data_IF_404737423528
#
_entry.id   IF_404737423528
#
_cell.length_a   1.000
_cell.length_b   1.000
_cell.length_c   1.000
_cell.angle_alpha   90.00
_cell.angle_beta   90.00
_cell.angle_gamma   90.00
#
_symmetry.space_group_name_H-M   'P 1'
#
loop_
_entity.id
_entity.type
_entity.pdbx_description
1 polymer ?
#
# COMPACT_ATOMS: atom_id res chain seq x y z
N UNK A 1 -10.10 -19.13 -2.39
CA UNK A 1 -9.69 -19.06 -3.88
C UNK A 1 -8.97 -20.18 -4.03
N UNK A 2 -8.77 -21.36 -4.55
CA UNK A 2 -8.02 -21.99 -4.51
C UNK A 2 -6.74 -22.31 -5.49
N UNK A 3 -5.71 -22.62 -5.66
CA UNK A 3 -4.53 -22.27 -6.63
C UNK A 3 -4.69 -23.24 -7.78
N UNK A 4 -5.83 -24.43 -7.61
CA UNK A 4 -5.81 -25.47 -8.56
C UNK A 4 -7.33 -24.45 -9.17
N UNK A 5 -8.26 -24.19 -8.75
CA UNK A 5 -9.50 -23.92 -9.45
C UNK A 5 -8.65 -22.26 -10.91
N UNK A 6 -7.33 -22.25 -10.91
CA UNK A 6 -7.13 -21.04 -11.45
C UNK A 6 -6.31 -22.28 -13.37
N UNK A 7 -5.86 -23.46 -12.76
CA UNK A 7 -4.90 -24.02 -13.98
C UNK A 7 -6.24 -24.07 -15.18
N UNK A 8 -5.86 -23.31 -16.08
CA UNK A 8 -6.71 -23.67 -17.24
C UNK A 8 -7.37 -21.93 -17.79
N UNK A 9 -7.93 -21.72 -16.62
CA UNK A 9 -8.68 -20.45 -16.76
C UNK A 9 -7.37 -19.61 -16.80
N UNK A 10 -6.56 -18.95 -16.42
CA UNK A 10 -5.39 -18.22 -16.47
C UNK A 10 -4.07 -18.58 -16.94
N UNK A 11 -3.29 -18.06 -17.67
CA UNK A 11 -2.43 -18.34 -18.59
C UNK A 11 -1.19 -17.51 -17.51
N UNK A 12 -1.27 -16.61 -17.16
CA UNK A 12 -0.13 -15.39 -16.73
C UNK A 12 0.37 -16.18 -15.01
N UNK A 13 1.70 -16.46 -15.12
CA UNK A 13 2.42 -16.94 -14.55
C UNK A 13 2.67 -16.73 -12.84
N UNK A 14 2.28 -14.81 -13.47
CA UNK A 14 2.16 -13.95 -11.87
C UNK A 14 1.32 -14.01 -11.37
N UNK A 15 -0.05 -14.10 -12.00
CA UNK A 15 -1.22 -14.30 -11.45
C UNK A 15 -1.16 -15.91 -10.81
N UNK A 16 -0.64 -16.89 -11.26
CA UNK A 16 -1.03 -18.30 -10.95
C UNK A 16 -0.11 -18.36 -9.57
N UNK A 17 1.18 -17.40 -9.81
CA UNK A 17 2.39 -17.49 -8.71
C UNK A 17 1.96 -16.22 -7.00
N UNK A 18 0.95 -15.74 -7.63
CA UNK A 18 0.45 -14.55 -6.61
C UNK A 18 -0.81 -15.31 -5.66
N UNK A 19 -1.46 -15.95 -6.50
CA UNK A 19 -2.59 -17.09 -5.71
C UNK A 19 -2.11 -18.38 -4.88
N UNK A 20 -0.95 -18.86 -5.57
CA UNK A 20 -0.36 -19.44 -5.05
C UNK A 20 0.47 -19.42 -3.42
N UNK A 21 0.97 -18.09 -3.20
CA UNK A 21 1.98 -17.64 -2.35
C UNK A 21 1.04 -17.33 -1.29
N UNK A 22 -0.34 -16.52 -2.02
CA UNK A 22 -1.38 -16.23 -0.78
C UNK A 22 -2.38 -16.96 -0.76
N UNK A 23 -2.15 -18.01 -0.88
CA UNK A 23 -3.61 -18.50 -0.71
C UNK A 23 -4.22 -18.67 1.16
N UNK A 24 -5.26 -18.54 0.99
CA UNK A 24 -5.89 -18.13 1.89
C UNK A 24 -5.96 -16.98 2.48
N UNK A 25 -5.56 -15.98 1.44
CA UNK A 25 -5.66 -14.52 2.17
C UNK A 25 -6.95 -14.04 0.32
N UNK A 26 -7.55 -12.81 1.51
CA UNK A 26 -8.43 -12.11 0.35
C UNK A 26 -7.68 -10.91 -0.38
N UNK A 27 -7.89 -11.42 -2.02
CA UNK A 27 -6.91 -10.69 -2.96
C UNK A 27 -7.76 -9.95 -4.44
N UNK A 28 -7.22 -8.79 -4.19
CA UNK A 28 -7.75 -8.03 -5.95
C UNK A 28 -6.44 -7.59 -6.85
N UNK A 29 -6.90 -8.29 -7.60
CA UNK A 29 -5.53 -7.91 -8.44
C UNK A 29 -5.40 -7.37 -9.77
N UNK A 30 -4.93 -6.58 -10.65
CA UNK A 30 -4.99 -6.30 -11.95
C UNK A 30 -3.57 -5.91 -12.64
N UNK A 31 -3.19 -5.52 -13.94
CA UNK A 31 -2.62 -5.25 -14.53
C UNK A 31 -2.44 -4.10 -14.98
N UNK A 32 -1.17 -3.38 -14.38
CA UNK A 32 -1.03 -1.78 -15.17
C UNK A 32 0.40 -1.73 -15.84
N UNK A 33 0.40 -1.66 -17.24
CA UNK A 33 2.03 -1.86 -17.96
C UNK A 33 2.15 -3.78 -18.32
N UNK A 34 3.90 -3.69 -17.61
CA UNK A 34 4.28 -5.41 -17.74
C UNK A 34 3.97 -5.48 -16.06
N UNK A 35 3.36 -5.03 -15.22
CA UNK A 35 3.54 -5.51 -13.57
C UNK A 35 2.26 -5.52 -13.27
N UNK A 36 2.10 -6.97 -11.99
CA UNK A 36 0.77 -7.23 -11.74
C UNK A 36 1.13 -6.73 -10.60
N UNK A 37 -0.22 -6.10 -9.85
CA UNK A 37 -0.77 -5.61 -8.37
C UNK A 37 -2.00 -6.49 -8.20
N UNK A 38 -1.07 -6.71 -6.45
CA UNK A 38 -2.18 -7.41 -5.64
C UNK A 38 -2.39 -6.90 -4.57
N UNK A 39 -3.98 -6.29 -4.16
CA UNK A 39 -4.40 -5.73 -2.95
C UNK A 39 -4.61 -6.56 -2.09
N UNK A 40 -3.98 -6.93 -0.83
CA UNK A 40 -4.22 -7.58 -0.06
C UNK A 40 -4.50 -7.20 1.22
N UNK A 41 -5.91 -8.20 1.55
CA UNK A 41 -6.37 -7.69 2.73
C UNK A 41 -6.17 -8.53 3.84
N UNK A 42 -5.45 -7.89 5.30
CA UNK A 42 -4.57 -8.60 6.16
C UNK A 42 -5.20 -8.48 7.66
N UNK A 43 -6.59 -7.58 7.72
CA UNK A 43 -6.86 -7.45 8.82
C UNK A 43 -5.91 -6.37 9.77
N UNK A 44 -4.79 -6.45 9.64
CA UNK A 44 -3.99 -6.13 10.37
C UNK A 44 -2.32 -6.49 10.12
N UNK A 45 -1.76 -5.26 9.47
CA UNK A 45 -0.51 -5.83 9.14
C UNK A 45 0.39 -4.86 9.67
N UNK A 46 1.38 -5.02 10.35
CA UNK A 46 2.68 -3.82 9.94
C UNK A 46 3.24 -4.15 8.66
N UNK A 47 4.24 -2.82 8.68
CA UNK A 47 5.26 -2.76 7.52
C UNK A 47 5.83 -3.84 7.05
N UNK A 48 6.52 -4.18 8.20
CA UNK A 48 7.58 -5.06 7.88
C UNK A 48 6.78 -6.23 8.32
N UNK A 49 5.46 -7.10 8.36
CA UNK A 49 5.00 -8.10 8.07
C UNK A 49 4.85 -8.03 6.46
N UNK A 50 4.12 -7.26 6.19
CA UNK A 50 3.97 -6.67 4.86
C UNK A 50 4.85 -6.77 3.94
N UNK A 51 5.83 -6.37 4.43
CA UNK A 51 7.95 -6.47 3.08
C UNK A 51 7.72 -7.87 3.19
N UNK A 52 7.82 -8.56 4.51
CA UNK A 52 8.20 -9.92 4.56
C UNK A 52 7.09 -10.74 3.87
N UNK A 53 5.83 -10.44 3.57
CA UNK A 53 4.96 -10.94 2.89
C UNK A 53 5.50 -11.21 1.48
N UNK A 54 5.74 -9.93 0.96
CA UNK A 54 5.77 -9.69 -0.39
C UNK A 54 6.90 -10.38 -0.80
N UNK A 55 8.34 -10.51 -0.08
CA UNK A 55 9.49 -11.00 -0.48
C UNK A 55 8.73 -12.54 -0.47
N UNK A 56 8.62 -13.58 0.64
CA UNK A 56 8.39 -14.66 0.30
C UNK A 56 7.81 -14.91 -0.96
N UNK A 57 6.76 -14.21 -1.59
CA UNK A 57 5.83 -14.21 -2.40
C UNK A 57 6.93 -14.14 -4.00
N UNK A 58 8.58 -13.80 -3.85
CA UNK A 58 9.38 -13.64 -4.51
C UNK A 58 8.73 -11.92 -5.14
N UNK A 59 8.44 -11.14 -4.71
CA UNK A 59 7.75 -9.31 -4.95
C UNK A 59 8.05 -8.60 -4.62
N UNK A 60 7.83 -7.19 -4.46
CA UNK A 60 7.82 -6.57 -3.73
C UNK A 60 6.83 -5.67 -3.26
N UNK A 61 6.45 -4.77 -2.04
CA UNK A 61 5.76 -3.86 -1.73
C UNK A 61 5.30 -2.83 -3.10
N UNK A 62 4.63 -2.63 -3.58
CA UNK A 62 4.08 -1.80 -4.50
C UNK A 62 5.27 -0.48 -5.03
N UNK A 63 5.44 0.02 -5.73
CA UNK A 63 6.33 0.77 -6.71
C UNK A 63 5.50 1.42 -7.24
N UNK A 64 5.32 2.77 -7.37
CA UNK A 64 4.54 3.61 -7.94
C UNK A 64 5.31 4.98 -8.48
N UNK A 65 5.22 5.33 -10.07
CA UNK A 65 5.95 5.68 -10.80
C UNK A 65 4.99 6.75 -11.65
N UNK A 66 3.64 6.84 -11.36
CA UNK A 66 3.27 7.33 -12.42
C UNK A 66 1.53 7.65 -11.59
N UNK A 67 0.80 9.19 -11.90
CA UNK A 67 -0.06 9.55 -11.49
C UNK A 67 -1.25 8.34 -11.90
N UNK A 68 -0.97 8.11 -12.92
CA UNK A 68 -1.90 7.00 -13.98
C UNK A 68 -2.01 5.39 -12.70
N UNK A 69 -0.42 5.44 -12.66
CA UNK A 69 0.06 4.04 -11.83
C UNK A 69 -0.64 4.12 -10.54
N UNK A 70 -0.83 5.11 -9.65
CA UNK A 70 -1.49 5.34 -8.30
C UNK A 70 -2.73 5.18 -8.42
N UNK A 71 -3.41 5.80 -9.13
CA UNK A 71 -5.06 5.64 -9.84
C UNK A 71 -5.30 4.09 -10.28
N UNK A 72 -4.71 3.75 -10.77
CA UNK A 72 -5.00 2.41 -10.76
C UNK A 72 -4.95 1.54 -9.69
N UNK A 73 -3.71 1.56 -8.81
CA UNK A 73 -3.52 0.66 -7.79
C UNK A 73 -4.75 1.04 -7.00
N UNK A 74 -4.92 2.69 -6.80
CA UNK A 74 -6.14 2.93 -5.18
C UNK A 74 -7.14 2.37 -6.14
N UNK A 75 -7.51 2.05 -7.52
CA UNK A 75 -8.71 1.45 -7.74
C UNK A 75 -9.11 -0.25 -7.42
N UNK A 76 -7.82 -0.75 -7.45
CA UNK A 76 -7.97 -2.09 -6.69
C UNK A 76 -8.70 -2.43 -5.59
N UNK A 77 -8.31 -1.03 -4.51
CA UNK A 77 -9.03 -1.36 -3.01
C UNK A 77 -10.22 -0.30 -3.35
N UNK A 78 -10.20 0.72 -3.66
CA UNK A 78 -11.18 2.01 -3.18
C UNK A 78 -12.24 1.40 -2.73
N UNK A 79 -13.11 0.69 -3.56
CA UNK A 79 -14.74 -0.21 -2.97
C UNK A 79 -14.83 -1.02 -1.94
N UNK A 80 -13.30 -1.52 -1.07
CA UNK A 80 -13.59 -2.19 -0.06
C UNK A 80 -13.72 -1.48 1.11
N UNK A 81 -14.39 -1.07 1.87
CA UNK A 81 -14.23 -0.72 3.18
C UNK A 81 -13.47 -1.31 4.27
N UNK A 82 -13.27 -2.52 3.90
CA UNK A 82 -12.39 -3.16 4.82
C UNK A 82 -11.21 -2.86 4.71
N UNK A 83 -10.57 -2.79 3.43
CA UNK A 83 -9.27 -2.10 3.03
C UNK A 83 -8.13 -0.91 3.83
N UNK A 84 -9.79 -0.15 4.45
CA UNK A 84 -9.21 1.42 5.35
C UNK A 84 -9.41 0.60 6.61
N UNK A 85 -8.69 1.89 7.68
CA UNK A 85 -9.17 1.99 9.06
C UNK A 85 -9.18 3.28 8.92
N UNK A 86 -10.84 4.05 9.43
CA UNK A 86 -11.09 5.22 9.86
C UNK A 86 -11.30 5.73 11.31
N UNK A 87 -10.65 6.51 11.61
CA UNK A 87 -10.94 7.15 12.94
C UNK A 87 -10.49 8.82 13.38
N UNK A 88 -10.91 8.90 14.35
CA UNK A 88 -10.63 10.75 14.54
C UNK A 88 -9.57 10.49 15.93
N UNK A 89 -8.32 11.28 15.95
CA UNK A 89 -7.50 11.33 16.75
C UNK A 89 -7.58 12.38 17.68
N UNK A 90 -8.58 13.58 17.68
CA UNK A 90 -8.41 15.00 18.56
C UNK A 90 -8.74 16.25 17.03
N UNK A 91 -8.25 15.83 16.20
CA UNK A 91 -7.57 17.33 15.63
C UNK A 91 -8.25 16.48 14.10
N UNK A 92 -8.00 15.16 13.44
CA UNK A 92 -8.40 14.96 12.09
C UNK A 92 -9.37 13.21 12.39
N UNK A 93 -10.26 13.46 11.27
CA UNK A 93 -10.66 12.39 11.00
C UNK A 93 -9.85 11.58 10.11
N UNK A 94 -9.18 10.27 9.95
CA UNK A 94 -8.72 9.75 9.25
C UNK A 94 -9.45 8.83 8.32
N UNK A 95 -8.32 8.50 6.78
CA UNK A 95 -8.74 7.12 6.49
C UNK A 95 -7.24 6.57 5.95
N UNK A 96 -6.57 5.58 6.59
CA UNK A 96 -5.62 4.65 6.32
C UNK A 96 -5.87 3.66 5.83
N UNK A 97 -5.31 3.75 4.26
CA UNK A 97 -5.21 2.42 3.60
C UNK A 97 -4.19 1.44 3.55
N UNK A 98 -3.79 0.38 2.52
CA UNK A 98 -2.94 -0.22 2.40
C UNK A 98 -1.72 0.01 2.43
N UNK A 99 -0.64 -0.43 3.52
CA UNK A 99 1.01 0.19 2.86
C UNK A 99 1.52 -0.41 1.38
N UNK A 100 2.67 0.40 0.98
CA UNK A 100 3.50 0.29 -0.18
C UNK A 100 4.79 0.29 0.02
N UNK A 101 5.63 0.39 -1.11
CA UNK A 101 7.14 -0.30 -1.24
C UNK A 101 8.13 0.77 -0.55
N UNK A 102 7.61 2.28 -0.06
CA UNK A 102 7.91 3.14 -0.22
C UNK A 102 8.88 3.25 1.38
N UNK A 103 10.30 3.24 1.53
CA UNK A 103 10.41 3.75 2.59
C UNK A 103 11.52 4.62 3.07
N UNK A 104 11.95 5.10 3.89
CA UNK A 104 13.21 6.07 4.29
C UNK A 104 14.39 4.88 5.11
N UNK A 105 15.53 5.93 4.19
CA UNK A 105 16.75 5.42 4.69
C UNK A 105 17.01 5.30 5.92
N UNK A 106 17.99 4.77 7.19
CA UNK A 106 17.58 4.82 8.45
C UNK A 106 18.84 6.38 8.77
N UNK A 107 19.48 6.70 7.89
CA UNK A 107 19.89 7.90 7.68
C UNK A 107 19.21 9.28 7.03
N UNK A 108 17.90 9.18 6.23
CA UNK A 108 17.76 9.72 5.54
C UNK A 108 17.13 11.32 7.08
N UNK A 109 17.43 12.50 6.27
CA UNK A 109 16.46 13.46 6.28
C UNK A 109 15.51 13.59 6.91
N UNK A 110 15.20 13.66 7.70
CA UNK A 110 13.11 13.67 7.99
C UNK A 110 13.17 15.41 7.82
N UNK A 111 11.87 15.21 6.99
CA UNK A 111 10.65 14.80 7.05
C UNK A 111 11.12 13.72 5.64
N UNK A 112 11.76 14.61 4.63
CA UNK A 112 11.91 14.09 3.03
C UNK A 112 12.69 13.62 2.22
N UNK A 113 14.03 13.66 3.13
CA UNK A 113 15.13 13.01 2.49
C UNK A 113 15.08 11.53 2.59
N UNK A 114 15.66 11.46 1.69
CA UNK A 114 16.14 9.38 2.02
C UNK A 114 15.07 8.60 1.32
N UNK A 115 13.99 9.56 0.94
CA UNK A 115 13.14 7.93 0.49
C UNK A 115 13.15 7.17 -1.07
N UNK A 116 12.73 6.35 -1.31
CA UNK A 116 13.01 4.93 -2.13
C UNK A 116 12.38 3.76 -1.94
N UNK A 117 12.05 3.45 -3.29
CA UNK A 117 10.93 2.28 -3.53
C UNK A 117 12.07 0.85 -3.12
N UNK A 118 11.83 -0.01 -2.41
CA UNK A 118 12.07 -1.47 -2.17
C UNK A 118 12.70 -1.72 -3.58
N UNK A 119 12.05 -1.54 -4.73
CA UNK A 119 12.57 -2.30 -5.63
C UNK A 119 13.57 -1.44 -6.70
N UNK A 120 13.97 -0.53 -5.44
CA UNK A 120 15.03 0.02 -6.29
C UNK A 120 14.98 1.04 -7.50
N UNK A 121 13.85 1.03 -7.83
CA UNK A 121 13.46 2.20 -8.83
C UNK A 121 13.93 3.53 -8.17
N UNK A 122 13.80 4.71 -9.00
CA UNK A 122 14.06 6.18 -9.39
C UNK A 122 12.44 6.70 -8.73
N UNK A 123 12.73 7.47 -7.36
CA UNK A 123 11.18 8.41 -7.20
C UNK A 123 11.38 9.34 -8.24
N UNK A 124 10.87 9.30 -8.90
CA UNK A 124 10.18 10.27 -9.93
C UNK A 124 8.96 10.84 -9.99
N UNK A 125 8.24 10.22 -8.89
CA UNK A 125 7.00 10.84 -8.91
C UNK A 125 6.72 10.21 -7.22
N UNK A 126 5.43 11.60 -7.15
CA UNK A 126 5.09 11.11 -5.49
C UNK A 126 3.54 11.67 -5.23
N UNK A 127 2.70 11.05 -4.48
CA UNK A 127 1.35 11.57 -3.95
C UNK A 127 1.32 11.81 -2.28
N UNK A 128 2.09 12.13 -2.11
CA UNK A 128 1.90 12.44 -0.32
C UNK A 128 0.83 14.05 -0.64
N UNK A 129 0.26 13.29 0.65
CA UNK A 129 -0.65 14.59 1.13
C UNK A 129 -0.29 15.64 1.27
N UNK A 130 -0.89 16.74 0.85
CA UNK A 130 -0.63 17.80 0.98
C UNK A 130 0.25 18.37 2.52
N UNK A 131 1.83 18.45 2.29
CA UNK A 131 2.34 18.54 3.80
C UNK A 131 2.96 17.53 4.56
N UNK A 132 2.87 16.37 3.60
CA UNK A 132 3.32 15.08 4.27
C UNK A 132 4.42 14.84 2.97
N UNK A 133 5.50 13.90 3.21
CA UNK A 133 5.95 13.41 5.14
C UNK A 133 6.16 14.16 6.10
N UNK A 134 5.57 14.13 7.11
CA UNK A 134 5.13 15.37 8.15
C UNK A 134 6.26 14.68 9.62
N UNK A 135 6.63 13.06 9.24
CA UNK A 135 7.24 12.77 10.48
C UNK A 135 6.54 13.14 11.82
N UNK A 136 4.98 12.78 11.86
CA UNK A 136 4.33 13.42 13.10
C UNK A 136 4.55 12.78 14.48
N UNK A 137 4.66 11.24 14.08
CA UNK A 137 6.16 10.72 15.43
C UNK A 137 7.40 9.95 14.56
N UNK A 138 8.67 9.91 15.90
CA UNK A 138 9.81 10.08 15.41
C UNK A 138 9.93 8.34 14.96
N UNK A 139 10.59 8.39 13.81
CA UNK A 139 10.53 7.48 12.79
C UNK A 139 9.17 6.37 12.07
N UNK A 140 8.77 7.66 11.69
CA UNK A 140 7.33 7.34 10.42
C UNK A 140 8.36 7.41 9.34
N UNK A 141 8.83 6.31 8.60
CA UNK A 141 9.77 5.76 7.76
C UNK A 141 8.89 4.93 6.78
N UNK A 142 7.69 4.66 6.67
CA UNK A 142 6.63 4.03 6.21
C UNK A 142 5.82 4.62 5.32
N UNK A 143 5.33 4.46 3.62
CA UNK A 143 4.33 4.82 3.15
C UNK A 143 3.14 4.36 3.36
N UNK A 144 1.82 4.33 3.36
CA UNK A 144 0.70 4.19 2.92
C UNK A 144 -0.17 5.13 2.23
N UNK A 145 -1.06 4.40 2.34
CA UNK A 145 -2.42 4.98 1.17
C UNK A 145 -2.82 5.64 2.26
N UNK A 146 -3.46 7.24 2.17
CA UNK A 146 -3.67 8.05 3.57
C UNK A 146 -5.00 9.22 3.16
N UNK A 147 -5.91 9.71 3.73
CA UNK A 147 -6.19 11.14 3.33
C UNK A 147 -6.85 11.19 4.89
N UNK A 148 -7.42 12.81 5.48
CA UNK A 148 -7.73 13.06 6.62
C UNK A 148 -9.30 14.15 5.92
N UNK A 149 -9.64 14.61 6.96
CA UNK A 149 -10.46 16.02 7.17
C UNK A 149 -10.22 16.65 8.50
N UNK A 150 -10.46 17.35 8.53
CA UNK A 150 -10.19 18.61 9.49
C UNK A 150 -11.45 18.32 10.30
N UNK A 151 -11.18 18.03 11.89
CA UNK A 151 -12.04 17.98 12.58
C UNK A 151 -12.90 16.95 12.61
N UNK A 152 -13.87 16.69 13.74
CA UNK A 152 -14.74 15.36 13.80
C UNK A 152 -15.29 15.38 12.43
N UNK A 153 -15.12 15.03 11.27
CA UNK A 153 -16.11 14.40 10.09
C UNK A 153 -16.07 12.95 10.13
N UNK A 154 -17.41 12.82 9.22
CA UNK A 154 -17.52 11.07 8.13
C UNK A 154 -16.60 11.38 7.73
N UNK A 155 -16.03 10.10 6.74
CA UNK A 155 -14.79 10.03 6.01
C UNK A 155 -15.37 8.79 4.94
N UNK A 156 -16.75 8.03 5.11
CA UNK A 156 -17.22 7.63 4.30
C UNK A 156 -16.71 7.99 2.48
N UNK A 157 -17.08 9.44 2.01
CA UNK A 157 -16.77 9.45 0.94
C UNK A 157 -15.37 10.53 0.82
N UNK A 158 -14.52 10.14 1.58
CA UNK A 158 -13.33 10.24 1.33
C UNK A 158 -12.71 9.41 0.88
N UNK A 159 -12.16 10.18 -0.34
CA UNK A 159 -10.43 8.99 -1.33
C UNK A 159 -8.87 9.01 -0.69
N UNK A 160 -9.00 8.15 -0.32
CA UNK A 160 -7.44 8.30 0.83
C UNK A 160 -6.60 7.56 -0.72
N UNK A 161 -6.52 8.60 -1.62
CA UNK A 161 -6.09 8.04 -2.62
C UNK A 161 -4.56 9.11 -2.67
N UNK A 162 -3.75 10.09 -1.79
CA UNK A 162 -2.61 10.53 -1.29
C UNK A 162 -1.89 9.46 -0.76
N UNK A 163 -0.51 9.61 -0.29
CA UNK A 163 0.21 8.90 0.60
C UNK A 163 0.34 9.80 2.23
N UNK A 164 0.72 9.21 2.84
CA UNK A 164 1.11 9.34 4.06
C UNK A 164 2.56 8.65 4.64
N UNK A 165 3.25 8.90 5.40
CA UNK A 165 4.40 8.68 6.92
C UNK A 165 3.60 7.67 7.72
N UNK A 166 4.22 6.90 7.86
CA UNK A 166 3.57 5.91 8.98
C UNK A 166 4.75 5.31 10.14
N UNK A 167 5.03 4.82 11.46
CA UNK A 167 6.11 4.62 11.94
C UNK A 167 5.71 2.95 12.26
N UNK A 168 6.67 2.09 12.73
CA UNK A 168 6.99 0.63 12.69
C UNK A 168 5.96 0.36 13.40
N UNK A 169 5.14 0.67 14.49
CA UNK A 169 4.39 -0.07 15.56
C UNK A 169 3.00 0.52 14.75
N UNK A 170 2.80 1.74 13.67
CA UNK A 170 1.30 1.48 12.83
C UNK A 170 1.27 0.12 12.16
N UNK A 171 0.04 -0.20 12.08
CA UNK A 171 -0.86 -1.43 11.37
C UNK A 171 -1.32 -0.78 10.30
N UNK A 172 -2.27 -1.62 9.06
CA UNK A 172 -2.72 -1.30 8.29
C UNK A 172 -3.70 -2.57 7.87
N UNK A 173 -4.83 -2.24 7.53
CA UNK A 173 -5.91 -3.24 7.12
C UNK A 173 -5.70 -4.32 5.66
N UNK A 174 -4.64 -3.82 5.14
CA UNK A 174 -3.67 -4.34 3.76
C UNK A 174 -2.91 -3.77 3.49
N UNK A 175 -2.26 -4.24 2.26
CA UNK A 175 -1.38 -4.14 1.45
C UNK A 175 -1.29 -4.08 0.01
N UNK A 176 -0.09 -3.94 -0.64
CA UNK A 176 -0.19 -3.84 -1.97
C UNK A 176 1.23 -4.31 -2.56
N UNK A 177 1.01 -5.39 -3.05
CA UNK A 177 2.23 -6.07 -3.52
C UNK A 177 2.79 -5.99 -5.35
N UNK A 178 3.58 -6.02 -5.69
CA UNK A 178 3.92 -6.11 -7.55
C UNK A 178 4.78 -7.06 -7.87
N UNK A 179 4.13 -7.95 -9.00
CA UNK A 179 4.95 -8.84 -9.56
C UNK A 179 5.39 -8.23 -10.68
N UNK A 180 6.88 -8.40 -11.11
CA UNK A 180 7.23 -8.89 -12.19
C UNK A 180 7.82 -9.90 -12.96
#
# INVERSE_FOLDING_TARGET
>A
FEPEDLKGLETDERIIRAAQCLRGKEIIYGEFGSRLYVAVYDRHSSWQTAKSAAQRCKAHLASISSKAENDFVYGLFEADDRMFETGFDGNVSYKMGPWIGLEQDPGGREPRGGWRWLTGEAMTYNNWLPNHPNEHKQGDDFAMFYAHLDGNRDTADLKASTWDDMGPQNSSHGYIIEFR
#
